data_IF_645711318401
#
_entry.id   IF_645711318401
#
_cell.length_a   1.000
_cell.length_b   1.000
_cell.length_c   1.000
_cell.angle_alpha   90.00
_cell.angle_beta   90.00
_cell.angle_gamma   90.00
#
_symmetry.space_group_name_H-M   'P 1'
#
loop_
_entity.id
_entity.type
_entity.pdbx_description
1 polymer ?
#
# COMPACT_ATOMS: atom_id res chain seq x y z
N UNK A 1 84.86 -55.05 -30.12
CA UNK A 1 83.31 -55.28 -29.14
C UNK A 1 83.23 -53.34 -28.52
N UNK A 2 82.08 -52.84 -29.62
CA UNK A 2 81.48 -51.43 -29.27
C UNK A 2 80.00 -51.57 -29.27
N UNK A 3 79.53 -51.56 -28.36
CA UNK A 3 78.78 -51.20 -27.28
C UNK A 3 78.06 -49.73 -27.10
N UNK A 4 77.97 -49.05 -27.85
CA UNK A 4 77.22 -48.21 -27.69
C UNK A 4 75.82 -47.72 -28.34
N UNK A 5 74.51 -47.89 -28.09
CA UNK A 5 74.05 -47.73 -28.73
C UNK A 5 73.06 -45.99 -28.47
N UNK A 6 73.06 -45.50 -30.01
CA UNK A 6 72.57 -44.42 -30.39
C UNK A 6 70.88 -44.06 -29.39
N UNK A 7 70.86 -43.49 -28.36
CA UNK A 7 70.14 -42.65 -27.62
C UNK A 7 69.99 -41.85 -28.72
N UNK A 8 68.03 -42.33 -29.93
CA UNK A 8 67.45 -41.01 -30.27
C UNK A 8 66.47 -40.39 -29.82
N UNK A 9 67.86 -39.57 -29.19
CA UNK A 9 67.16 -38.32 -28.43
C UNK A 9 66.02 -37.27 -29.11
N UNK A 10 64.84 -37.01 -28.73
CA UNK A 10 63.92 -36.14 -29.43
C UNK A 10 64.30 -35.14 -29.93
N UNK A 11 64.72 -34.34 -30.99
CA UNK A 11 65.27 -33.11 -31.12
C UNK A 11 64.48 -32.09 -30.60
N UNK A 12 65.21 -31.03 -30.12
CA UNK A 12 64.75 -30.13 -28.94
C UNK A 12 63.82 -28.82 -29.62
N UNK A 13 63.42 -28.62 -31.18
CA UNK A 13 62.65 -27.99 -31.40
C UNK A 13 61.72 -28.71 -31.37
N UNK A 14 61.41 -30.15 -31.50
CA UNK A 14 60.12 -30.92 -31.00
C UNK A 14 59.53 -30.84 -29.99
N UNK A 15 60.62 -30.93 -28.61
CA UNK A 15 60.10 -30.97 -26.85
C UNK A 15 59.62 -29.46 -27.16
N UNK A 16 60.24 -28.27 -27.27
CA UNK A 16 60.07 -27.04 -27.40
C UNK A 16 58.53 -26.59 -28.11
N UNK A 17 57.97 -27.24 -29.36
CA UNK A 17 56.76 -27.75 -29.73
C UNK A 17 55.64 -28.31 -28.97
N UNK A 18 56.07 -29.36 -27.95
CA UNK A 18 55.04 -29.82 -27.36
C UNK A 18 54.88 -29.31 -25.79
N UNK A 19 55.75 -28.45 -25.39
CA UNK A 19 56.35 -28.17 -24.20
C UNK A 19 55.11 -26.70 -24.14
N UNK A 20 55.26 -26.54 -25.82
CA UNK A 20 54.49 -24.99 -25.55
C UNK A 20 52.87 -25.28 -26.15
N UNK A 21 52.80 -26.36 -26.62
CA UNK A 21 51.43 -26.63 -26.66
C UNK A 21 50.94 -27.29 -25.51
N UNK A 22 51.34 -27.90 -24.81
CA UNK A 22 51.26 -28.48 -23.65
C UNK A 22 50.32 -27.19 -22.71
N UNK A 23 51.53 -25.78 -22.58
CA UNK A 23 51.44 -24.90 -21.92
C UNK A 23 49.93 -23.67 -22.42
N UNK A 24 49.97 -23.96 -23.72
CA UNK A 24 48.45 -23.65 -24.00
C UNK A 24 47.32 -24.26 -23.76
N UNK A 25 47.53 -25.09 -23.78
CA UNK A 25 46.02 -25.87 -23.57
C UNK A 25 45.87 -26.50 -22.21
N UNK A 26 46.83 -25.82 -21.01
CA UNK A 26 46.94 -25.32 -20.05
C UNK A 26 46.26 -24.68 -19.61
N UNK A 27 46.80 -23.38 -19.92
CA UNK A 27 46.18 -21.74 -19.98
C UNK A 27 44.82 -21.54 -20.26
N UNK A 28 44.53 -22.43 -21.66
CA UNK A 28 43.25 -22.21 -21.99
C UNK A 28 42.41 -22.99 -21.15
N UNK A 29 42.50 -23.81 -20.39
CA UNK A 29 41.68 -24.52 -19.46
C UNK A 29 41.74 -23.81 -18.31
N UNK A 30 42.78 -23.39 -17.76
CA UNK A 30 42.30 -22.64 -16.55
C UNK A 30 41.70 -21.28 -17.13
N UNK A 31 41.71 -20.57 -17.92
CA UNK A 31 41.24 -19.83 -18.75
C UNK A 31 39.51 -19.83 -18.26
N UNK A 32 39.32 -20.90 -18.88
CA UNK A 32 37.90 -21.65 -19.17
C UNK A 32 36.97 -21.40 -17.91
N UNK A 33 38.12 -22.03 -17.31
CA UNK A 33 37.23 -22.81 -15.66
C UNK A 33 36.82 -21.30 -14.60
N UNK A 34 37.74 -20.65 -15.45
CA UNK A 34 37.93 -18.92 -14.63
C UNK A 34 37.11 -18.39 -14.56
N UNK A 35 36.33 -18.27 -16.57
CA UNK A 35 35.48 -17.68 -16.70
C UNK A 35 34.40 -18.24 -16.71
N UNK A 36 34.29 -19.63 -16.38
CA UNK A 36 33.01 -20.59 -15.81
C UNK A 36 32.59 -20.04 -14.52
N UNK A 37 33.62 -20.11 -13.40
CA UNK A 37 33.41 -19.95 -12.11
C UNK A 37 33.19 -18.27 -11.78
N UNK A 38 33.03 -17.44 -12.77
CA UNK A 38 33.23 -15.78 -12.88
C UNK A 38 31.49 -16.08 -13.03
N UNK A 39 30.97 -16.53 -13.64
CA UNK A 39 29.70 -16.11 -14.99
C UNK A 39 28.87 -17.18 -13.65
N UNK A 40 29.27 -18.21 -13.05
CA UNK A 40 28.15 -18.67 -12.00
C UNK A 40 28.17 -17.75 -10.71
N UNK A 41 29.04 -17.14 -10.22
CA UNK A 41 29.11 -16.30 -9.47
C UNK A 41 27.91 -15.00 -9.78
N UNK A 42 28.27 -14.21 -10.78
CA UNK A 42 27.56 -13.13 -11.43
C UNK A 42 25.96 -13.29 -11.16
N UNK A 43 25.80 -15.04 -11.78
CA UNK A 43 24.18 -15.33 -12.16
C UNK A 43 23.59 -15.50 -10.56
N UNK A 44 24.35 -16.15 -9.77
CA UNK A 44 23.99 -16.52 -8.15
C UNK A 44 23.86 -14.91 -7.29
N UNK A 45 24.95 -14.34 -7.72
CA UNK A 45 24.33 -12.47 -7.52
C UNK A 45 23.08 -12.24 -8.14
N UNK A 46 23.29 -12.40 -9.12
CA UNK A 46 21.63 -11.87 -9.51
C UNK A 46 20.19 -12.53 -9.00
N UNK A 47 20.72 -13.73 -8.97
CA UNK A 47 19.36 -14.41 -8.34
C UNK A 47 19.25 -14.26 -7.24
N UNK A 48 20.39 -14.05 -6.19
CA UNK A 48 20.12 -13.52 -4.97
C UNK A 48 19.67 -11.92 -4.71
N UNK A 49 20.12 -11.24 -5.82
CA UNK A 49 19.17 -9.81 -5.89
C UNK A 49 17.57 -9.79 -6.57
N UNK A 50 17.32 -10.24 -7.56
CA UNK A 50 15.76 -10.88 -7.93
C UNK A 50 15.20 -11.18 -6.45
N UNK A 51 15.40 -12.02 -6.18
CA UNK A 51 15.04 -12.86 -4.77
C UNK A 51 15.08 -12.14 -3.70
N UNK A 52 15.60 -10.89 -3.14
CA UNK A 52 15.64 -9.99 -2.25
C UNK A 52 14.67 -8.67 -2.30
N UNK A 53 15.33 -8.36 -3.33
CA UNK A 53 14.05 -7.23 -4.44
C UNK A 53 12.13 -7.88 -4.26
N UNK A 54 12.15 -8.99 -5.00
CA UNK A 54 11.27 -9.59 -4.81
C UNK A 54 9.95 -9.96 -3.96
N UNK A 55 11.21 -10.32 -2.47
CA UNK A 55 10.83 -9.94 -1.06
C UNK A 55 10.24 -8.93 -0.23
N UNK A 56 10.90 -8.25 -0.70
CA UNK A 56 10.52 -6.39 -0.68
C UNK A 56 9.12 -6.32 -1.11
N UNK A 57 9.03 -6.55 -2.32
CA UNK A 57 7.65 -6.21 -3.09
C UNK A 57 6.57 -7.03 -2.08
N UNK A 58 6.59 -8.45 -1.94
CA UNK A 58 5.71 -9.02 -0.91
C UNK A 58 5.21 -8.87 0.46
N UNK A 59 6.11 -7.78 0.91
CA UNK A 59 6.36 -7.90 1.84
C UNK A 59 5.39 -6.15 2.12
N UNK A 60 5.86 -5.33 0.92
CA UNK A 60 5.07 -4.13 0.99
C UNK A 60 3.67 -4.07 0.36
N UNK A 61 3.48 -5.36 -0.87
CA UNK A 61 1.89 -5.90 -1.19
C UNK A 61 1.36 -6.15 0.06
N UNK A 62 2.05 -7.30 1.28
CA UNK A 62 1.32 -7.55 2.33
C UNK A 62 0.28 -6.66 3.36
N UNK A 63 1.75 -5.72 3.46
CA UNK A 63 1.48 -4.76 4.86
C UNK A 63 0.36 -3.67 4.05
N UNK A 64 -0.11 -3.35 2.56
CA UNK A 64 -0.97 -2.57 1.96
C UNK A 64 -2.16 -3.30 1.82
N UNK A 65 -1.90 -4.44 1.43
CA UNK A 65 -3.70 -5.25 1.28
C UNK A 65 -4.02 -5.48 2.84
N UNK A 66 -3.06 -5.33 3.82
CA UNK A 66 -3.53 -5.44 5.08
C UNK A 66 -4.16 -4.21 5.83
N UNK A 67 -3.55 -3.21 5.60
CA UNK A 67 -4.30 -1.82 5.86
C UNK A 67 -5.49 -1.13 5.56
N UNK A 68 -5.23 -2.00 4.07
CA UNK A 68 -6.63 -1.50 3.02
C UNK A 68 -8.29 -2.45 3.78
N UNK A 69 -7.68 -3.65 3.91
CA UNK A 69 -9.02 -4.57 4.75
C UNK A 69 -9.29 -4.31 5.60
N UNK A 70 -8.09 -3.61 6.86
CA UNK A 70 -8.60 -2.93 8.50
C UNK A 70 -9.03 -1.65 8.06
N UNK A 71 -9.16 -1.51 7.01
CA UNK A 71 -10.07 0.66 6.57
C UNK A 71 -10.88 -0.31 6.68
N UNK A 72 -11.59 -1.28 5.25
CA UNK A 72 -12.84 -2.04 5.05
C UNK A 72 -13.26 -2.59 6.23
N UNK A 73 -12.79 -2.78 7.31
CA UNK A 73 -13.69 -3.48 8.72
C UNK A 73 -13.98 -2.38 9.26
N UNK A 74 -13.32 -1.31 9.50
CA UNK A 74 -13.85 -0.42 10.41
C UNK A 74 -15.07 0.38 9.41
N UNK A 75 -15.22 0.73 8.45
CA UNK A 75 -16.04 1.01 7.66
C UNK A 75 -17.30 -0.19 8.02
N UNK A 76 -17.25 -1.01 7.55
CA UNK A 76 -18.46 -1.92 8.38
C UNK A 76 -18.54 -1.91 9.40
N UNK A 77 -17.96 -2.23 10.53
CA UNK A 77 -18.31 -2.19 11.83
C UNK A 77 -18.86 -0.71 11.98
N UNK A 78 -18.45 0.74 12.06
CA UNK A 78 -19.29 1.81 11.86
C UNK A 78 -20.59 1.92 11.20
N UNK A 79 -20.26 1.31 10.17
CA UNK A 79 -21.88 1.59 9.29
C UNK A 79 -22.87 0.34 10.16
N UNK A 80 -22.69 -0.26 11.06
CA UNK A 80 -23.33 -1.31 11.78
C UNK A 80 -23.76 -1.07 13.12
N UNK A 81 -22.92 -0.01 13.58
CA UNK A 81 -23.09 0.85 14.95
C UNK A 81 -24.57 0.92 15.56
N UNK A 82 -25.29 0.28 16.65
CA UNK A 82 -26.22 0.96 16.84
C UNK A 82 -27.04 2.29 16.96
N UNK A 83 -25.77 3.08 18.10
CA UNK A 83 -25.91 4.26 18.01
C UNK A 83 -26.45 5.36 16.72
N UNK A 84 -25.61 4.65 15.34
CA UNK A 84 -25.91 5.41 14.37
C UNK A 84 -27.25 4.93 13.83
N UNK A 85 -27.69 3.71 13.73
CA UNK A 85 -29.15 3.39 13.51
C UNK A 85 -30.31 4.24 14.33
N UNK A 86 -29.68 4.72 15.47
CA UNK A 86 -30.90 4.84 16.61
C UNK A 86 -30.78 6.24 16.17
N UNK A 87 -30.08 7.44 15.59
CA UNK A 87 -30.18 8.46 15.04
C UNK A 87 -30.62 8.49 13.72
N UNK A 88 -30.00 7.23 12.81
CA UNK A 88 -30.69 8.03 11.66
C UNK A 88 -32.39 6.92 11.47
N UNK A 89 -32.59 6.79 12.82
CA UNK A 89 -34.10 6.24 12.51
C UNK A 89 -35.01 7.67 13.18
N UNK A 90 -34.37 8.55 14.11
CA UNK A 90 -34.86 9.30 15.22
C UNK A 90 -34.12 10.97 14.69
N UNK A 91 -33.14 10.81 14.07
CA UNK A 91 -32.89 12.21 14.08
C UNK A 91 -32.35 13.27 15.26
N UNK A 92 -32.57 12.68 16.44
CA UNK A 92 -32.59 13.62 17.18
C UNK A 92 -30.73 14.06 17.60
N UNK A 93 -31.07 15.18 17.81
CA UNK A 93 -29.39 15.78 18.80
C UNK A 93 -28.73 15.28 19.18
N UNK A 94 -29.57 14.58 20.62
CA UNK A 94 -28.82 13.62 21.64
C UNK A 94 -28.07 12.69 20.80
N UNK A 95 -28.55 11.52 19.94
CA UNK A 95 -28.12 10.64 19.24
C UNK A 95 -26.94 10.98 18.28
N UNK A 96 -27.03 12.25 17.50
CA UNK A 96 -26.14 13.16 16.67
C UNK A 96 -24.59 12.95 17.28
N UNK A 97 -25.15 14.10 17.96
CA UNK A 97 -23.62 14.55 19.68
C UNK A 97 -23.35 13.13 20.08
N UNK A 98 -23.82 12.14 20.61
CA UNK A 98 -23.24 11.14 20.80
C UNK A 98 -22.45 9.99 19.89
N UNK A 99 -22.96 9.99 18.60
CA UNK A 99 -22.35 9.41 17.41
C UNK A 99 -20.76 10.16 17.09
N UNK A 100 -21.46 11.33 16.81
CA UNK A 100 -20.18 12.34 17.45
C UNK A 100 -19.00 12.03 17.87
N UNK A 101 -18.88 11.92 19.14
CA UNK A 101 -18.57 11.17 20.45
C UNK A 101 -17.68 10.29 20.28
N UNK A 102 -18.47 9.51 19.54
CA UNK A 102 -18.18 7.81 19.17
C UNK A 102 -17.02 8.14 18.30
N UNK A 103 -17.35 8.99 17.08
CA UNK A 103 -16.76 9.05 15.82
C UNK A 103 -15.02 9.79 16.66
N UNK A 104 -15.52 11.00 16.96
CA UNK A 104 -14.28 11.30 18.23
C UNK A 104 -13.00 10.46 18.72
N UNK A 105 -13.65 9.56 19.81
CA UNK A 105 -12.79 8.77 19.77
C UNK A 105 -12.09 8.10 19.02
N UNK A 106 -12.75 7.20 18.13
CA UNK A 106 -12.66 6.66 16.71
C UNK A 106 -11.66 7.02 16.44
N UNK A 107 -11.40 7.96 15.87
CA UNK A 107 -10.43 8.73 14.72
C UNK A 107 -8.97 9.24 15.63
N UNK A 108 -9.58 9.46 17.28
CA UNK A 108 -7.84 9.33 17.95
C UNK A 108 -7.29 8.38 18.09
N UNK A 109 -8.13 7.43 18.51
CA UNK A 109 -7.47 5.89 18.65
C UNK A 109 -6.86 5.00 18.03
N UNK A 110 -7.55 5.63 16.73
CA UNK A 110 -6.98 4.76 14.74
C UNK A 110 -6.05 5.29 15.04
N UNK A 111 -5.54 6.60 14.79
CA UNK A 111 -5.03 8.11 14.01
C UNK A 111 -4.19 7.73 13.02
N UNK A 112 -5.30 6.98 12.12
CA UNK A 112 -5.04 6.53 10.93
C UNK A 112 -6.03 7.30 9.89
N UNK A 113 -6.94 7.72 10.11
CA UNK A 113 -7.92 8.54 9.59
C UNK A 113 -7.68 10.06 9.58
N UNK A 114 -7.70 10.88 8.66
CA UNK A 114 -7.95 12.69 8.25
C UNK A 114 -9.27 12.78 8.91
N UNK A 115 -10.24 12.29 8.40
CA UNK A 115 -11.56 12.28 8.49
C UNK A 115 -12.14 11.58 8.58
N UNK A 116 -13.23 11.72 9.64
CA UNK A 116 -14.42 10.78 9.33
C UNK A 116 -15.57 11.55 8.42
N UNK A 117 -16.68 11.32 8.12
CA UNK A 117 -18.22 12.08 7.89
C UNK A 117 -19.27 11.31 7.67
N UNK A 118 -20.16 11.92 7.81
CA UNK A 118 -21.54 11.31 8.15
C UNK A 118 -22.04 12.42 6.81
N UNK A 119 -22.41 12.35 5.82
CA UNK A 119 -23.00 12.62 4.78
C UNK A 119 -24.66 12.65 4.26
N UNK A 120 -25.24 13.23 4.72
CA UNK A 120 -26.63 13.10 4.04
C UNK A 120 -26.85 12.69 2.73
N UNK A 121 -28.34 11.99 2.01
CA UNK A 121 -27.98 12.25 0.93
C UNK A 121 -28.12 13.35 -0.49
N UNK A 122 -28.68 14.66 0.40
CA UNK A 122 -28.38 15.48 -0.45
C UNK A 122 -27.12 16.20 -0.49
N UNK A 123 -25.76 15.17 0.21
CA UNK A 123 -24.19 15.71 0.14
C UNK A 123 -23.77 16.46 1.14
N UNK A 124 -24.99 17.03 2.04
CA UNK A 124 -24.54 17.72 3.33
C UNK A 124 -24.02 17.09 4.44
N UNK A 125 -22.76 17.83 5.02
CA UNK A 125 -22.35 16.65 6.13
C UNK A 125 -23.02 17.29 7.18
N UNK A 126 -23.15 16.26 7.75
CA UNK A 126 -23.73 16.26 9.43
C UNK A 126 -22.78 16.56 10.20
N UNK A 127 -22.08 15.36 10.46
CA UNK A 127 -20.83 14.79 11.80
C UNK A 127 -19.61 15.14 10.45
N UNK A 128 -18.73 15.97 11.04
CA UNK A 128 -16.99 15.38 10.05
C UNK A 128 -16.00 15.64 11.65
N UNK A 129 -15.42 15.12 11.66
CA UNK A 129 -14.22 14.82 12.59
C UNK A 129 -13.00 14.85 12.10
N UNK A 130 -12.02 15.75 12.16
CA UNK A 130 -11.10 15.91 12.06
C UNK A 130 -9.76 15.47 12.60
N UNK A 131 -8.95 15.14 12.23
CA UNK A 131 -7.82 14.09 13.50
C UNK A 131 -6.71 15.35 13.41
N UNK A 132 -6.34 16.30 12.82
CA UNK A 132 -5.91 17.68 12.63
C UNK A 132 -4.49 17.18 13.85
N UNK A 133 -3.45 16.24 13.40
CA UNK A 133 -2.21 15.99 13.45
C UNK A 133 -2.11 15.93 14.67
N UNK A 134 -3.18 14.80 15.44
CA UNK A 134 -3.18 14.32 16.47
C UNK A 134 -4.06 15.33 17.26
N UNK A 135 -4.48 16.47 17.36
CA UNK A 135 -5.55 16.73 17.89
C UNK A 135 -6.91 16.85 17.51
N UNK A 136 -7.53 15.42 17.05
CA UNK A 136 -8.39 15.16 16.99
C UNK A 136 -9.97 16.31 17.36
N UNK A 137 -10.83 16.72 16.46
CA UNK A 137 -12.27 17.44 17.13
C UNK A 137 -13.13 17.55 15.88
N UNK A 138 -14.42 17.69 16.66
CA UNK A 138 -15.41 17.55 16.01
C UNK A 138 -15.77 18.50 15.47
N UNK A 139 -16.27 19.07 14.04
CA UNK A 139 -16.22 20.37 13.37
C UNK A 139 -17.25 20.71 13.48
N UNK A 140 -17.26 21.86 13.72
CA UNK A 140 -18.94 22.28 14.61
C UNK A 140 -19.36 22.79 13.28
N UNK A 141 -20.89 22.94 13.62
CA UNK A 141 -22.12 22.55 12.49
C UNK A 141 -22.12 24.04 11.40
N UNK A 142 -21.90 25.21 11.49
CA UNK A 142 -21.45 26.28 10.90
C UNK A 142 -20.38 26.03 9.60
N UNK A 143 -19.28 25.24 9.82
CA UNK A 143 -18.42 24.86 9.15
C UNK A 143 -18.40 23.53 8.50
N UNK A 144 -19.61 22.99 8.45
CA UNK A 144 -19.89 21.58 8.06
C UNK A 144 -20.28 22.47 6.70
N UNK A 145 -19.81 21.29 5.32
CA UNK A 145 -19.98 21.84 3.86
C UNK A 145 -21.16 20.57 3.36
N UNK A 146 -21.88 21.28 2.33
CA UNK A 146 -22.10 20.45 0.99
C UNK A 146 -21.04 20.12 0.25
N UNK A 147 -21.20 18.46 0.24
CA UNK A 147 -19.99 17.99 -0.82
C UNK A 147 -20.71 17.23 -2.05
N UNK A 148 -21.98 17.16 -2.51
CA UNK A 148 -22.97 16.58 -3.28
C UNK A 148 -22.25 16.50 -4.37
N UNK A 149 -21.64 17.59 -4.82
CA UNK A 149 -20.52 17.63 -5.80
C UNK A 149 -19.22 17.05 -6.26
N UNK A 150 -18.64 16.32 -5.11
CA UNK A 150 -17.39 15.44 -5.24
C UNK A 150 -17.59 14.24 -5.53
N UNK A 151 -16.70 13.99 -6.33
CA UNK A 151 -16.81 12.62 -7.03
C UNK A 151 -17.45 11.31 -6.36
N UNK A 152 -16.42 11.15 -5.04
CA UNK A 152 -16.78 10.48 -4.17
C UNK A 152 -17.65 10.32 -3.21
N UNK A 153 -18.46 11.33 -3.59
CA UNK A 153 -19.72 11.33 -2.23
C UNK A 153 -20.87 10.93 -3.62
N UNK A 154 -20.99 11.06 -5.01
CA UNK A 154 -22.05 11.25 -5.97
C UNK A 154 -21.97 9.00 -6.34
N UNK A 155 -20.08 8.57 -6.11
CA UNK A 155 -20.58 7.57 -6.28
C UNK A 155 -20.72 6.52 -5.37
N UNK A 156 -20.24 6.95 -3.72
CA UNK A 156 -20.84 6.25 -2.89
C UNK A 156 -22.32 5.61 -2.87
N UNK A 157 -22.72 6.96 -2.62
CA UNK A 157 -24.76 7.06 -2.90
C UNK A 157 -25.20 6.39 -4.02
N UNK A 158 -24.53 5.85 -4.88
CA UNK A 158 -24.71 4.88 -5.48
C UNK A 158 -24.64 3.58 -5.28
N UNK A 159 -23.83 3.25 -4.33
CA UNK A 159 -23.86 2.05 -3.52
C UNK A 159 -24.90 1.07 -3.33
N UNK A 160 -25.32 0.12 -2.86
CA UNK A 160 -26.15 -0.68 -2.44
C UNK A 160 -25.47 -1.26 -0.77
N UNK A 161 -26.68 -1.62 -0.11
CA UNK A 161 -26.10 -2.13 1.10
C UNK A 161 -25.04 -2.75 1.04
N UNK A 162 -24.51 -2.49 2.61
CA UNK A 162 -23.14 -3.51 2.24
C UNK A 162 -21.83 -3.59 1.29
N UNK A 163 -22.19 -2.67 0.77
CA UNK A 163 -20.70 -2.25 -0.39
C UNK A 163 -19.81 -1.04 -0.28
N UNK A 164 -18.79 -1.19 -0.65
CA UNK A 164 -17.83 0.22 0.12
C UNK A 164 -16.98 0.31 -1.15
N UNK A 165 -17.41 1.88 -1.21
CA UNK A 165 -16.61 2.77 -2.37
C UNK A 165 -15.06 2.78 -1.80
N UNK A 166 -14.15 2.77 -2.79
CA UNK A 166 -12.65 2.73 -2.92
C UNK A 166 -12.18 3.79 -3.79
N UNK A 167 -11.64 5.09 -3.27
CA UNK A 167 -11.34 6.06 -3.85
C UNK A 167 -9.64 6.00 -4.88
N UNK A 168 -9.13 6.34 -5.55
CA UNK A 168 -8.05 6.94 -5.96
C UNK A 168 -7.17 7.11 -4.63
N UNK A 169 -5.60 7.20 -4.76
CA UNK A 169 -4.90 7.93 -3.60
C UNK A 169 -5.09 8.97 -4.13
N UNK A 170 -5.26 10.08 -3.55
CA UNK A 170 -5.53 11.48 -4.03
C UNK A 170 -5.38 12.47 -2.92
N UNK A 171 -4.87 14.07 -3.10
CA UNK A 171 -4.76 14.63 -1.91
C UNK A 171 -5.72 15.33 -1.64
N UNK A 172 -6.02 15.40 -0.11
CA UNK A 172 -7.26 16.26 0.75
C UNK A 172 -6.93 17.58 -0.15
N UNK A 173 -8.63 17.87 0.03
CA UNK A 173 -9.36 18.95 -0.87
C UNK A 173 -10.11 19.77 -0.15
N UNK A 174 -9.98 20.94 0.69
CA UNK A 174 -10.67 21.29 1.29
C UNK A 174 -11.08 22.78 1.23
N UNK A 175 -12.06 23.45 1.00
CA UNK A 175 -12.34 25.05 0.45
C UNK A 175 -12.04 25.27 -0.27
N UNK A 176 -12.24 24.26 -1.31
CA UNK A 176 -11.83 24.44 -3.06
C UNK A 176 -10.42 24.49 -3.22
N UNK A 177 -9.68 23.98 -2.19
CA UNK A 177 -7.89 24.19 -2.31
C UNK A 177 -7.51 22.78 -1.60
N UNK A 178 -6.35 22.69 -2.02
CA UNK A 178 -5.73 21.10 -1.89
C UNK A 178 -4.79 21.74 -0.52
N UNK A 179 -5.05 21.11 0.60
CA UNK A 179 -4.72 21.53 2.21
C UNK A 179 -2.90 21.29 2.00
N UNK A 180 -2.89 22.04 2.91
CA UNK A 180 -1.02 22.17 2.94
C UNK A 180 -0.78 22.06 4.50
N UNK A 181 -0.15 21.44 5.25
CA UNK A 181 0.76 20.18 4.12
C UNK A 181 -0.20 19.41 3.22
N UNK A 182 0.46 18.63 1.80
CA UNK A 182 -0.11 17.93 1.35
C UNK A 182 -0.26 16.33 2.47
N UNK A 183 -1.44 16.47 2.29
CA UNK A 183 -1.95 14.88 2.95
C UNK A 183 -2.55 13.75 1.46
N UNK A 184 -1.69 13.01 0.98
CA UNK A 184 -2.45 12.15 1.05
C UNK A 184 -3.48 10.94 1.52
N UNK A 185 -4.50 10.78 0.35
CA UNK A 185 -5.89 9.71 1.34
C UNK A 185 -5.89 9.16 0.57
N UNK A 186 -7.09 7.41 0.91
CA UNK A 186 -7.95 7.02 0.06
C UNK A 186 -9.08 7.41 1.25
N UNK A 187 -10.15 7.30 -0.22
CA UNK A 187 -11.31 7.37 0.53
C UNK A 187 -12.07 6.19 0.62
N UNK A 188 -12.64 5.60 1.49
CA UNK A 188 -13.71 4.89 1.93
C UNK A 188 -14.89 5.15 2.25
N UNK A 189 -15.42 5.00 1.45
CA UNK A 189 -17.68 5.19 1.64
C UNK A 189 -18.24 4.34 1.61
N UNK A 190 -19.72 3.89 2.18
CA UNK A 190 -20.38 3.19 2.32
C UNK A 190 -22.01 3.74 3.04
N UNK A 191 -22.85 3.50 1.82
CA UNK A 191 -24.34 4.09 2.02
C UNK A 191 -25.03 3.40 3.66
N UNK A 192 -25.33 4.30 4.26
CA UNK A 192 -26.42 3.83 5.20
C UNK A 192 -27.44 3.86 5.64
N UNK A 193 -28.49 3.15 6.34
CA UNK A 193 -29.83 2.96 6.23
C UNK A 193 -30.50 3.09 7.48
N UNK A 194 -31.58 3.40 7.66
CA UNK A 194 -32.65 3.35 9.04
C UNK A 194 -32.79 1.99 8.85
N UNK A 195 -33.82 1.40 9.77
CA UNK A 195 -34.38 0.34 10.37
C UNK A 195 -35.14 -0.28 9.56
N UNK A 196 -35.62 0.85 8.65
CA UNK A 196 -36.70 0.24 7.53
C UNK A 196 -36.15 0.09 5.89
N UNK A 197 -35.08 -0.19 6.36
CA UNK A 197 -34.11 -0.39 5.22
C UNK A 197 -34.11 1.24 4.12
N UNK A 198 -34.52 2.22 4.53
CA UNK A 198 -34.42 3.04 3.89
C UNK A 198 -32.76 3.82 3.93
N UNK A 199 -32.28 4.47 2.83
CA UNK A 199 -30.75 5.11 2.63
C UNK A 199 -31.27 6.66 3.40
N UNK A 200 -30.31 7.03 4.25
CA UNK A 200 -30.03 7.48 5.03
C UNK A 200 -29.06 8.59 4.74
N UNK A 201 -27.88 8.39 4.03
CA UNK A 201 -26.80 8.87 3.35
C UNK A 201 -25.59 8.03 3.26
N UNK A 202 -24.30 8.53 3.77
CA UNK A 202 -22.58 7.61 3.51
C UNK A 202 -21.90 7.88 4.52
N UNK A 203 -21.29 6.73 5.28
CA UNK A 203 -20.08 7.34 5.66
C UNK A 203 -18.97 7.25 5.02
N UNK A 204 -17.82 8.29 5.43
CA UNK A 204 -16.74 8.94 4.41
C UNK A 204 -15.48 8.79 5.14
N UNK A 205 -14.63 7.90 5.25
CA UNK A 205 -13.73 7.58 6.05
C UNK A 205 -12.53 7.98 5.32
N UNK A 206 -11.37 9.02 5.02
CA UNK A 206 -9.98 9.22 4.66
C UNK A 206 -8.89 9.05 5.85
N UNK A 207 -9.02 7.66 4.97
CA UNK A 207 -7.72 7.39 5.32
C UNK A 207 -6.26 7.53 4.95
N UNK A 208 -5.07 8.04 5.74
CA UNK A 208 -4.23 8.55 5.64
C UNK A 208 -3.22 7.68 5.09
N UNK A 209 -2.78 7.78 3.54
CA UNK A 209 -1.97 6.83 2.94
C UNK A 209 -0.23 7.02 3.65
N UNK A 210 -0.27 8.53 4.22
CA UNK A 210 1.67 8.28 4.44
C UNK A 210 2.03 7.33 5.45
N UNK A 211 1.04 6.46 5.79
CA UNK A 211 1.34 5.46 6.80
C UNK A 211 1.50 4.26 6.15
N UNK A 212 0.82 3.98 5.06
CA UNK A 212 1.51 2.95 3.70
C UNK A 212 2.56 3.39 2.92
N UNK A 213 2.97 4.63 3.08
CA UNK A 213 4.25 4.89 2.27
C UNK A 213 5.37 5.35 2.77
N UNK A 214 5.17 5.19 4.13
CA UNK A 214 6.21 5.22 5.16
C UNK A 214 7.05 3.80 5.52
N UNK A 215 6.68 3.16 5.35
CA UNK A 215 7.07 1.56 5.35
C UNK A 215 7.58 0.88 4.57
#
# INVERSE_FOLDING_TARGET
MSLFSREDGVPLPALLKRFGLIHLATVLLFSAVLLTAIRLDDQARLENIKAREQGRLDIAQALITHALQTVDSDVRIAASLPVLHTYLDHGALAQREALANLFLVWVRESARYDQLRYIDNDGQEIIRINYNEGRPGIVPQTLLQNKAERYFVRDTLKLDAGQIYVSPLDLNFEQERVEIPYKPVIRFGTPVFDSAGRKKGILIFNYLADQMLKN
#
